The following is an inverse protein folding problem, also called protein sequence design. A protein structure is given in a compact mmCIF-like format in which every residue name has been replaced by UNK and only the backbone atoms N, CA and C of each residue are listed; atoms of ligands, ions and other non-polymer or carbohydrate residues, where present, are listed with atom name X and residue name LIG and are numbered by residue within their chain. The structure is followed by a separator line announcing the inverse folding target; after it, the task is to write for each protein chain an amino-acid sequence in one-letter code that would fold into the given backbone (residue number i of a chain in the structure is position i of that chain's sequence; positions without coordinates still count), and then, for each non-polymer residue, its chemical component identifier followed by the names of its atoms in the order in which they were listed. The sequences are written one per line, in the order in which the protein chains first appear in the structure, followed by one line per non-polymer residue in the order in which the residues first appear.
data_IF_086356144557
#
_entry.id   IF_086356144557
#
_cell.length_a   1.000
_cell.length_b   1.000
_cell.length_c   1.000
_cell.angle_alpha   90.00
_cell.angle_beta   90.00
_cell.angle_gamma   90.00
#
_symmetry.space_group_name_H-M   'P 1'
#
loop_
_entity.id
_entity.type
_entity.pdbx_description
1 polymer ?
#
# COMPACT_ATOMS: atom_id res chain seq x y z
N UNK A 1 -44.18 39.70 -6.79
CA UNK A 1 -42.62 39.87 -6.85
C UNK A 1 -41.91 40.82 -5.80
N UNK A 2 -41.24 40.01 -4.75
CA UNK A 2 -41.20 40.82 -3.53
C UNK A 2 -39.51 40.36 -3.42
N UNK A 3 -38.34 41.47 -3.47
CA UNK A 3 -36.85 41.05 -3.19
C UNK A 3 -36.91 40.80 -1.97
N UNK A 4 -36.18 40.04 -1.43
CA UNK A 4 -35.89 39.76 -0.27
C UNK A 4 -34.04 40.19 -0.05
N UNK A 5 -34.15 41.57 0.50
CA UNK A 5 -32.67 42.39 0.69
C UNK A 5 -32.22 41.42 2.15
N UNK A 6 -31.16 40.64 1.96
CA UNK A 6 -30.12 40.68 2.72
C UNK A 6 -29.69 41.03 3.48
N UNK A 7 -30.36 40.99 5.04
CA UNK A 7 -29.75 42.26 5.41
C UNK A 7 -28.58 42.13 6.38
N UNK A 8 -27.05 42.53 5.60
CA UNK A 8 -25.56 42.76 6.63
C UNK A 8 -25.96 43.34 7.84
N UNK A 9 -25.66 42.58 8.96
CA UNK A 9 -25.80 42.78 10.55
C UNK A 9 -24.75 43.94 10.39
N UNK A 10 -25.48 45.43 10.86
CA UNK A 10 -24.25 46.40 11.24
C UNK A 10 -23.51 45.58 12.28
N UNK A 11 -23.90 44.98 13.36
CA UNK A 11 -23.00 44.74 14.55
C UNK A 11 -21.62 43.89 15.01
N UNK A 12 -21.46 43.93 13.50
CA UNK A 12 -20.41 42.98 13.18
C UNK A 12 -18.90 44.29 13.20
N UNK A 13 -19.01 45.24 12.92
CA UNK A 13 -17.69 46.27 12.33
C UNK A 13 -17.47 47.47 14.04
N UNK A 14 -17.43 46.25 15.17
CA UNK A 14 -16.71 47.43 16.42
C UNK A 14 -15.71 46.95 16.38
N UNK A 15 -14.74 47.55 16.32
CA UNK A 15 -13.30 47.49 16.81
C UNK A 15 -12.83 46.91 18.31
N UNK A 16 -14.16 47.18 19.17
CA UNK A 16 -14.29 46.77 20.39
C UNK A 16 -15.03 45.67 20.72
N UNK A 17 -15.07 44.88 20.15
CA UNK A 17 -15.89 43.51 20.02
C UNK A 17 -14.82 42.33 19.92
N UNK A 18 -14.62 41.78 21.52
CA UNK A 18 -13.81 40.46 21.64
C UNK A 18 -14.70 39.26 20.56
N UNK A 19 -13.81 38.76 19.25
CA UNK A 19 -14.30 37.75 18.31
C UNK A 19 -14.94 36.68 19.61
N UNK A 20 -16.03 36.16 18.61
CA UNK A 20 -16.24 35.00 19.76
C UNK A 20 -15.27 33.71 20.10
N UNK A 21 -14.40 33.91 21.06
CA UNK A 21 -13.91 33.03 21.39
C UNK A 21 -14.10 31.22 20.70
N UNK A 22 -13.86 31.34 19.91
CA UNK A 22 -13.92 30.00 19.60
C UNK A 22 -13.93 28.61 19.91
N UNK A 23 -15.03 28.47 20.82
CA UNK A 23 -15.42 27.12 22.05
C UNK A 23 -14.44 25.90 21.14
N UNK A 24 -13.34 25.56 21.64
CA UNK A 24 -13.23 23.77 21.10
C UNK A 24 -14.43 23.68 21.01
N UNK A 25 -14.87 22.73 20.39
CA UNK A 25 -16.57 21.86 19.99
C UNK A 25 -16.24 21.02 21.10
N UNK A 26 -16.68 21.25 22.20
CA UNK A 26 -17.16 20.02 23.00
C UNK A 26 -17.97 19.34 22.63
N UNK A 27 -17.41 17.66 22.21
CA UNK A 27 -17.76 16.90 21.41
C UNK A 27 -17.80 16.48 19.97
N UNK A 28 -16.73 17.19 19.25
CA UNK A 28 -16.39 16.83 18.05
C UNK A 28 -15.00 15.68 18.15
N UNK A 29 -15.66 14.27 18.35
CA UNK A 29 -14.40 13.36 17.96
C UNK A 29 -13.00 13.08 17.35
N UNK A 30 -12.19 13.89 17.97
CA UNK A 30 -10.64 13.84 17.22
C UNK A 30 -11.08 13.64 15.43
N UNK A 31 -10.21 14.32 15.02
CA UNK A 31 -10.51 13.40 13.47
C UNK A 31 -9.81 12.00 13.42
N UNK A 32 -10.30 11.15 12.90
CA UNK A 32 -9.62 9.48 12.88
C UNK A 32 -8.57 9.91 12.76
N UNK A 33 -7.37 9.42 13.57
CA UNK A 33 -6.35 9.64 12.95
C UNK A 33 -5.70 9.07 11.98
N UNK A 34 -5.06 10.06 10.98
CA UNK A 34 -4.85 9.67 9.84
C UNK A 34 -4.49 8.07 9.76
N UNK A 35 -5.36 7.31 8.12
CA UNK A 35 -5.17 6.05 8.23
C UNK A 35 -3.93 5.89 8.35
N UNK A 36 -3.47 5.13 9.33
CA UNK A 36 -1.93 4.93 9.66
C UNK A 36 -0.97 4.49 7.92
N UNK A 37 -0.62 5.47 7.71
CA UNK A 37 0.14 5.50 6.38
C UNK A 37 0.76 4.24 6.13
N UNK A 38 0.49 2.92 5.18
CA UNK A 38 0.88 1.72 5.35
C UNK A 38 2.49 2.12 4.94
N UNK A 39 2.87 2.99 4.29
CA UNK A 39 3.67 3.49 3.50
C UNK A 39 5.39 3.52 5.11
N UNK A 40 6.29 2.27 5.16
CA UNK A 40 7.30 2.49 5.82
C UNK A 40 8.75 3.35 5.10
N UNK A 41 9.72 3.69 5.63
CA UNK A 41 10.93 4.39 5.33
C UNK A 41 11.57 3.36 4.59
N UNK A 42 11.40 1.54 4.28
CA UNK A 42 12.08 0.54 3.95
C UNK A 42 11.58 0.43 2.51
N UNK A 43 10.35 1.00 2.61
CA UNK A 43 9.64 0.84 1.05
C UNK A 43 10.24 1.77 0.00
N UNK A 44 11.26 3.16 0.32
CA UNK A 44 11.66 3.93 -0.81
C UNK A 44 13.10 2.95 -1.43
N UNK A 45 13.95 1.98 -0.14
CA UNK A 45 15.06 1.38 -0.88
C UNK A 45 14.41 0.20 -1.58
N UNK A 46 13.30 -0.35 -1.30
CA UNK A 46 13.00 -1.43 -2.17
C UNK A 46 12.73 -0.50 -3.93
N UNK A 47 11.82 0.50 -3.63
CA UNK A 47 11.44 1.19 -5.23
C UNK A 47 12.53 1.69 -5.58
N UNK A 48 13.86 2.01 -4.94
CA UNK A 48 14.97 2.57 -5.92
C UNK A 48 15.40 1.40 -6.13
N UNK A 49 15.87 0.30 -5.69
CA UNK A 49 15.73 -0.69 -6.38
C UNK A 49 15.66 -1.29 -7.53
N UNK A 50 14.33 -1.24 -7.24
CA UNK A 50 13.26 -1.80 -8.37
C UNK A 50 13.58 -1.23 -9.77
N UNK A 51 13.64 0.14 -9.27
CA UNK A 51 13.32 1.37 -10.27
C UNK A 51 14.77 1.28 -11.30
N UNK A 52 16.11 0.81 -9.98
CA UNK A 52 17.74 1.17 -10.56
C UNK A 52 17.73 -0.16 -11.62
N UNK A 53 17.51 -1.30 -11.26
CA UNK A 53 17.11 -2.49 -11.48
C UNK A 53 16.55 -2.35 -13.21
N UNK A 54 15.17 -2.09 -13.04
CA UNK A 54 14.34 -1.97 -14.39
C UNK A 54 15.12 -0.95 -15.52
N UNK A 55 15.65 0.04 -14.91
CA UNK A 55 16.30 1.52 -15.59
C UNK A 55 17.47 0.77 -16.38
N UNK A 56 18.03 -0.03 -15.45
CA UNK A 56 19.42 -0.55 -15.95
C UNK A 56 19.08 -1.60 -16.91
N UNK A 57 17.94 -2.30 -16.67
CA UNK A 57 17.67 -3.83 -17.42
C UNK A 57 17.58 -3.01 -19.18
N UNK A 58 16.86 -1.76 -19.64
CA UNK A 58 16.43 -0.92 -20.05
C UNK A 58 17.44 -0.27 -20.69
N UNK A 59 18.41 0.22 -20.20
CA UNK A 59 19.29 1.17 -20.89
C UNK A 59 20.42 -0.57 -21.16
N UNK A 60 20.61 -1.05 -20.92
CA UNK A 60 21.55 -2.46 -20.97
C UNK A 60 20.93 -2.92 -22.27
N UNK A 61 19.15 -3.60 -22.59
CA UNK A 61 18.77 -3.93 -23.31
C UNK A 61 18.91 -3.11 -24.65
N UNK A 62 18.74 -1.54 -24.40
CA UNK A 62 19.06 -0.44 -25.86
C UNK A 62 20.92 -0.62 -25.46
N UNK A 63 21.39 -0.84 -25.32
CA UNK A 63 23.18 -1.12 -25.38
C UNK A 63 23.20 -1.86 -25.98
N UNK A 64 22.91 -3.16 -25.66
CA UNK A 64 23.01 -4.47 -26.22
C UNK A 64 21.95 -5.07 -27.04
N UNK A 65 21.32 -4.41 -27.69
CA UNK A 65 20.02 -4.57 -28.71
C UNK A 65 20.35 -5.82 -29.36
N UNK A 66 21.52 -6.27 -30.17
CA UNK A 66 21.75 -7.08 -30.96
C UNK A 66 22.12 -8.42 -30.34
N UNK A 67 22.72 -9.07 -29.41
CA UNK A 67 22.87 -9.64 -28.23
C UNK A 67 21.90 -10.30 -27.85
N UNK A 68 20.78 -9.49 -27.53
CA UNK A 68 19.41 -9.54 -26.64
C UNK A 68 18.30 -10.39 -27.52
N UNK A 69 18.62 -9.60 -29.23
CA UNK A 69 17.51 -10.39 -30.00
C UNK A 69 18.44 -11.36 -30.45
N UNK A 70 19.06 -12.02 -30.22
CA UNK A 70 20.16 -13.04 -31.02
C UNK A 70 19.77 -13.88 -29.79
N UNK A 71 19.52 -13.97 -28.55
CA UNK A 71 18.99 -14.84 -27.53
C UNK A 71 17.54 -15.15 -27.30
N UNK A 72 16.70 -13.97 -27.57
CA UNK A 72 15.81 -14.29 -27.91
C UNK A 72 15.09 -14.74 -29.08
N UNK A 73 16.10 -15.02 -30.29
CA UNK A 73 16.10 -15.86 -31.69
C UNK A 73 16.08 -17.47 -30.96
N UNK A 74 16.64 -17.25 -30.41
CA UNK A 74 17.46 -19.01 -29.56
C UNK A 74 16.27 -19.64 -28.82
N UNK A 75 15.53 -18.68 -28.15
CA UNK A 75 14.49 -19.52 -27.35
C UNK A 75 12.83 -19.49 -28.26
N UNK A 76 13.09 -18.68 -29.32
CA UNK A 76 11.62 -18.67 -30.17
C UNK A 76 11.72 -18.53 -31.33
N UNK A 77 12.69 -18.97 -32.30
CA UNK A 77 13.15 -18.79 -33.74
C UNK A 77 13.17 -17.64 -34.34
N UNK A 78 13.90 -17.67 -35.45
CA UNK A 78 14.16 -16.12 -36.00
C UNK A 78 13.35 -15.48 -36.46
N UNK A 79 11.44 -15.47 -36.48
CA UNK A 79 10.89 -14.40 -37.17
C UNK A 79 10.56 -13.47 -36.29
N UNK A 80 10.32 -13.66 -35.06
CA UNK A 80 9.72 -12.97 -34.19
C UNK A 80 10.21 -12.35 -32.87
N UNK A 81 11.52 -12.35 -32.75
CA UNK A 81 12.60 -12.01 -31.63
C UNK A 81 12.42 -10.61 -31.16
N UNK A 82 12.21 -9.86 -32.45
CA UNK A 82 12.31 -8.29 -32.30
C UNK A 82 11.13 -7.38 -31.73
N UNK A 83 9.95 -8.68 -31.97
CA UNK A 83 8.66 -7.97 -31.65
C UNK A 83 8.26 -8.56 -30.35
N UNK A 84 8.76 -9.32 -30.09
CA UNK A 84 9.16 -10.16 -28.65
C UNK A 84 9.87 -9.35 -27.62
N UNK A 85 11.37 -9.35 -27.72
CA UNK A 85 11.56 -7.80 -27.50
C UNK A 85 11.21 -6.59 -27.00
N UNK A 86 10.59 -6.40 -28.68
CA UNK A 86 9.86 -4.92 -27.77
C UNK A 86 8.96 -4.70 -26.79
N UNK A 87 8.16 -5.78 -26.79
CA UNK A 87 6.98 -6.10 -26.01
C UNK A 87 7.39 -6.45 -24.63
N UNK A 88 8.42 -7.46 -24.47
CA UNK A 88 8.95 -7.80 -23.31
C UNK A 88 9.66 -6.21 -22.55
N UNK A 89 10.12 -5.46 -22.72
CA UNK A 89 10.65 -4.40 -22.98
C UNK A 89 9.35 -3.00 -22.60
N UNK A 90 8.53 -3.24 -23.44
CA UNK A 90 6.67 -2.05 -23.16
C UNK A 90 6.77 -2.56 -21.92
N UNK A 91 6.49 -4.23 -21.58
CA UNK A 91 6.23 -4.70 -20.31
C UNK A 91 6.87 -4.05 -19.19
N UNK A 92 8.78 -4.29 -19.01
CA UNK A 92 9.42 -3.74 -17.71
C UNK A 92 9.01 -2.46 -17.85
N UNK A 93 9.04 -1.29 -19.17
CA UNK A 93 9.24 -0.31 -18.59
C UNK A 93 7.41 0.31 -18.03
N UNK A 94 6.65 -0.72 -18.13
CA UNK A 94 5.15 0.02 -17.29
C UNK A 94 5.48 -0.74 -16.08
N UNK A 95 6.24 -1.69 -15.40
CA UNK A 95 6.49 -2.04 -14.54
C UNK A 95 7.25 -1.10 -13.41
N UNK A 96 8.59 -0.49 -14.34
CA UNK A 96 8.95 0.46 -13.67
C UNK A 96 8.22 1.67 -13.34
N UNK A 97 7.19 2.23 -14.34
CA UNK A 97 6.28 3.50 -14.40
C UNK A 97 5.31 2.70 -12.68
N UNK A 98 4.99 1.65 -12.98
CA UNK A 98 4.05 1.43 -12.02
C UNK A 98 4.39 1.54 -10.69
N UNK A 99 5.72 1.12 -9.85
CA UNK A 99 7.19 1.32 -9.40
C UNK A 99 7.26 2.88 -8.93
N UNK A 100 7.38 3.69 -9.94
CA UNK A 100 7.89 4.94 -9.48
C UNK A 100 6.42 5.80 -9.37
N UNK A 101 5.31 5.52 -9.88
CA UNK A 101 3.98 5.67 -9.27
C UNK A 101 3.65 5.37 -8.35
N UNK A 102 3.60 4.05 -7.38
CA UNK A 102 4.01 3.86 -6.22
C UNK A 102 4.51 4.53 -5.03
N UNK A 103 6.14 4.83 -5.46
CA UNK A 103 6.70 6.08 -4.53
C UNK A 103 6.50 6.99 -4.67
N UNK A 104 6.02 7.57 -5.87
CA UNK A 104 5.32 9.35 -5.49
C UNK A 104 4.23 9.23 -4.83
N UNK A 105 3.20 8.13 -4.80
CA UNK A 105 1.76 8.06 -4.31
C UNK A 105 2.08 7.74 -2.79
N UNK A 106 3.15 7.25 -2.46
CA UNK A 106 3.77 6.55 -1.21
C UNK A 106 2.33 5.70 -0.73
N UNK A 107 2.26 4.60 -1.57
CA UNK A 107 0.94 3.37 -1.40
C UNK A 107 1.83 2.50 -1.45
N UNK A 108 2.00 1.35 -1.05
CA UNK A 108 2.78 0.01 -0.95
C UNK A 108 2.12 -1.05 -1.89
N UNK A 109 0.69 -0.98 -1.90
CA UNK A 109 -0.28 -1.77 -2.74
C UNK A 109 0.47 -1.65 -4.38
N UNK A 110 1.11 -0.65 -4.68
CA UNK A 110 1.65 -0.60 -6.07
C UNK A 110 2.92 -1.18 -6.25
N UNK A 111 3.48 -1.73 -5.21
CA UNK A 111 4.82 -2.59 -5.16
C UNK A 111 4.07 -3.94 -5.68
N UNK A 112 3.02 -4.70 -5.58
CA UNK A 112 2.62 -6.09 -5.32
C UNK A 112 2.54 -6.38 -7.26
N UNK A 113 1.79 -5.52 -8.13
CA UNK A 113 1.84 -5.73 -9.55
C UNK A 113 3.59 -5.81 -9.96
N UNK A 114 4.36 -4.80 -9.59
CA UNK A 114 5.74 -4.88 -10.36
C UNK A 114 6.14 -5.76 -9.90
N UNK A 115 6.80 -6.02 -8.70
CA UNK A 115 7.17 -7.14 -8.16
C UNK A 115 7.01 -8.89 -8.62
N UNK A 116 5.10 -9.21 -9.07
CA UNK A 116 4.70 -10.09 -9.43
C UNK A 116 5.21 -10.21 -10.85
N UNK A 117 4.90 -8.87 -11.66
CA UNK A 117 5.48 -8.94 -12.77
C UNK A 117 7.02 -9.49 -13.64
N UNK A 118 8.12 -8.93 -12.53
CA UNK A 118 9.31 -9.01 -12.21
C UNK A 118 9.27 -11.20 -12.00
N UNK A 119 8.63 -11.54 -11.17
CA UNK A 119 8.82 -12.60 -11.00
C UNK A 119 7.86 -13.69 -11.91
N UNK A 120 7.12 -13.53 -12.72
CA UNK A 120 6.39 -13.99 -13.73
C UNK A 120 7.87 -14.26 -15.05
N UNK A 121 8.06 -12.84 -14.93
CA UNK A 121 9.21 -12.72 -16.33
C UNK A 121 10.21 -13.86 -16.19
N UNK A 122 10.97 -14.17 -14.48
CA UNK A 122 12.09 -14.65 -14.34
C UNK A 122 11.29 -16.10 -14.25
N UNK A 123 9.95 -16.66 -14.26
CA UNK A 123 9.58 -17.86 -13.92
C UNK A 123 9.58 -18.14 -15.29
N UNK A 124 9.08 -17.63 -16.92
CA UNK A 124 8.68 -17.75 -17.60
C UNK A 124 10.07 -18.12 -18.39
N UNK A 125 11.16 -17.28 -17.87
CA UNK A 125 12.79 -17.92 -18.48
C UNK A 125 13.20 -18.82 -17.72
N UNK A 126 13.34 -19.30 -16.15
CA UNK A 126 13.04 -20.58 -15.97
C UNK A 126 12.41 -21.87 -16.79
N UNK A 127 11.35 -21.61 -16.88
CA UNK A 127 10.94 -22.75 -17.68
C UNK A 127 11.49 -23.03 -18.79
N UNK A 128 11.48 -21.70 -19.85
CA UNK A 128 12.07 -21.95 -20.97
C UNK A 128 13.48 -22.70 -21.11
N UNK A 129 14.36 -22.40 -20.17
CA UNK A 129 15.69 -22.60 -19.88
C UNK A 129 15.57 -24.16 -19.60
N UNK A 130 14.48 -24.88 -18.80
CA UNK A 130 14.54 -26.54 -18.72
C UNK A 130 14.32 -26.96 -19.64
N UNK A 131 13.43 -26.09 -20.56
CA UNK A 131 12.67 -26.82 -22.10
C UNK A 131 14.41 -26.77 -23.20
N UNK A 132 15.01 -25.79 -22.61
CA UNK A 132 16.29 -25.73 -23.46
C UNK A 132 17.13 -26.32 -22.95
N UNK A 133 17.56 -26.80 -21.91
CA UNK A 133 18.58 -27.63 -21.03
C UNK A 133 19.71 -26.42 -20.89
N UNK A 134 19.41 -25.54 -20.62
CA UNK A 134 19.97 -24.41 -20.56
C UNK A 134 20.30 -24.34 -18.33
N UNK A 135 21.37 -25.36 -17.85
CA UNK A 135 21.12 -25.16 -16.93
C UNK A 135 21.94 -23.39 -15.93
N UNK A 136 22.82 -23.41 -16.77
CA UNK A 136 23.54 -22.17 -16.52
C UNK A 136 22.72 -20.74 -16.20
N UNK A 137 21.63 -20.47 -17.35
CA UNK A 137 20.36 -19.30 -17.39
C UNK A 137 19.51 -19.90 -16.10
N UNK A 138 19.39 -21.40 -16.04
CA UNK A 138 18.32 -21.75 -15.01
C UNK A 138 18.46 -20.97 -13.40
N UNK A 139 19.60 -21.98 -13.50
CA UNK A 139 20.53 -21.00 -11.99
C UNK A 139 20.20 -19.70 -11.52
N UNK A 140 20.81 -18.87 -12.97
CA UNK A 140 20.81 -17.58 -13.06
C UNK A 140 19.38 -17.17 -12.62
N UNK A 141 18.11 -17.14 -13.29
CA UNK A 141 16.66 -16.93 -13.27
C UNK A 141 16.23 -17.00 -11.80
N UNK A 142 16.25 -18.49 -11.32
CA UNK A 142 16.28 -19.16 -10.21
C UNK A 142 16.41 -18.00 -9.03
N UNK A 143 17.72 -17.76 -9.11
CA UNK A 143 18.67 -17.02 -8.07
C UNK A 143 17.64 -15.46 -7.90
N UNK A 144 17.17 -15.02 -9.33
CA UNK A 144 16.65 -13.83 -9.83
C UNK A 144 15.54 -13.95 -8.70
N UNK A 145 14.36 -15.16 -9.46
CA UNK A 145 13.43 -14.78 -8.60
C UNK A 145 12.86 -15.37 -7.15
N UNK A 146 14.32 -16.12 -6.57
CA UNK A 146 14.18 -16.06 -4.97
C UNK A 146 14.78 -14.93 -4.61
N UNK A 147 15.49 -13.71 -5.60
CA UNK A 147 16.19 -12.76 -4.83
C UNK A 147 14.55 -11.88 -4.36
N UNK A 148 13.91 -11.71 -5.59
CA UNK A 148 12.23 -11.00 -5.72
C UNK A 148 11.21 -11.56 -4.77
N UNK A 149 11.17 -12.52 -4.41
CA UNK A 149 10.35 -13.00 -3.52
C UNK A 149 11.10 -12.60 -2.37
N UNK A 150 11.97 -12.69 -1.75
CA UNK A 150 12.83 -11.87 -0.16
C UNK A 150 12.40 -10.82 -0.59
N UNK A 151 12.85 -9.99 -1.58
CA UNK A 151 12.09 -8.26 -1.98
C UNK A 151 10.55 -8.18 -1.89
N UNK A 152 9.72 -9.24 -1.59
CA UNK A 152 8.27 -9.09 -1.88
C UNK A 152 7.75 -9.71 -0.24
N UNK A 153 8.73 -10.56 0.46
CA UNK A 153 8.40 -10.49 1.74
C UNK A 153 9.04 -9.27 2.45
N UNK A 154 9.91 -8.57 1.60
CA UNK A 154 10.30 -7.09 2.94
C UNK A 154 9.24 -6.63 2.57
N UNK A 155 9.06 -6.08 1.38
CA UNK A 155 8.38 -4.95 1.46
C UNK A 155 6.97 -5.53 2.13
N UNK A 156 6.29 -6.25 2.19
CA UNK A 156 5.02 -6.77 2.56
C UNK A 156 5.23 -7.06 4.23
N UNK A 157 5.91 -8.03 4.29
CA UNK A 157 6.36 -8.47 5.68
C UNK A 157 6.32 -7.37 7.06
N UNK A 158 7.29 -6.51 6.15
CA UNK A 158 7.66 -5.06 7.43
C UNK A 158 5.77 -4.03 7.31
N UNK A 159 5.52 -4.50 6.23
CA UNK A 159 3.82 -3.99 5.72
C UNK A 159 2.78 -4.38 7.39
N UNK A 160 3.07 -5.60 7.70
CA UNK A 160 2.31 -6.27 8.38
C UNK A 160 2.72 -6.05 9.82
N UNK A 161 4.19 -5.97 10.18
CA UNK A 161 4.39 -5.48 11.47
C UNK A 161 3.97 -3.67 11.83
N UNK A 162 4.37 -3.14 10.53
CA UNK A 162 3.63 -1.80 11.17
C UNK A 162 2.05 -1.83 11.50
N UNK A 163 1.22 -2.58 10.72
CA UNK A 163 -0.17 -2.60 11.07
C UNK A 163 -0.36 -2.94 12.34
N UNK A 164 0.13 -3.94 12.91
CA UNK A 164 0.22 -4.54 14.26
C UNK A 164 0.67 -3.45 15.11
N UNK A 165 1.34 -3.07 14.97
CA UNK A 165 2.14 -1.79 16.05
C UNK A 165 1.39 -0.69 16.36
N UNK A 166 0.93 -0.03 15.27
CA UNK A 166 0.08 0.60 15.12
C UNK A 166 -1.33 0.84 15.49
N UNK A 167 -1.67 -0.67 15.94
CA UNK A 167 -3.03 -1.12 16.10
C UNK A 167 -2.88 -1.11 17.55
N UNK A 168 -1.81 -1.67 17.74
CA UNK A 168 -1.46 -1.36 19.17
C UNK A 168 -1.64 -0.03 20.43
N UNK A 169 -0.62 0.85 19.52
CA UNK A 169 -0.61 2.21 19.87
C UNK A 169 -1.57 2.78 19.58
N UNK A 170 -2.69 2.36 18.67
CA UNK A 170 -4.01 2.85 19.02
C UNK A 170 -4.69 2.56 19.84
N UNK A 171 -4.24 1.18 20.37
CA UNK A 171 -5.19 0.60 21.39
C UNK A 171 -4.61 1.45 22.95
N UNK A 172 -3.77 0.92 22.88
CA UNK A 172 -2.90 1.86 24.13
C UNK A 172 -3.09 3.59 24.42
N UNK A 173 -3.10 4.55 23.15
CA UNK A 173 -3.60 5.43 23.57
C UNK A 173 -4.88 5.78 23.50
N UNK A 174 -5.83 4.60 23.77
CA UNK A 174 -6.75 4.69 23.97
C UNK A 174 -7.34 4.59 25.45
N UNK A 175 -6.50 4.65 26.14
CA UNK A 175 -6.38 4.80 27.84
C UNK A 175 -7.48 3.90 28.63
N UNK A 176 -7.03 3.22 29.60
CA UNK A 176 -8.10 2.85 30.70
C UNK A 176 -8.90 3.92 31.52
N UNK A 177 -10.38 3.70 30.73
CA UNK A 177 -11.32 4.61 31.12
C UNK A 177 -11.20 4.90 33.28
N UNK A 178 -10.97 5.86 33.71
CA UNK A 178 -11.02 5.52 35.33
C UNK A 178 -12.07 5.00 35.45
N UNK A 179 -12.39 4.36 36.55
CA UNK A 179 -13.42 3.82 37.62
C UNK A 179 -14.32 5.41 37.52
N UNK A 180 -15.44 5.57 37.09
CA UNK A 180 -16.37 6.51 38.41
C UNK A 180 -17.11 5.12 38.83
N UNK A 181 -17.75 5.31 39.72
CA UNK A 181 -18.62 4.75 40.66
C UNK A 181 -19.34 6.03 40.66
N UNK A 182 -20.61 5.74 40.78
CA UNK A 182 -21.72 6.92 40.55
C UNK A 182 -22.88 6.54 40.26
N UNK A 183 -23.96 5.95 41.34
CA UNK A 183 -25.17 6.39 41.52
C UNK A 183 -25.54 7.34 40.49
N UNK A 184 -26.93 7.60 40.04
CA UNK A 184 -28.10 8.54 40.00
C UNK A 184 -27.86 9.19 38.16
N UNK A 185 -28.67 9.15 37.20
CA UNK A 185 -29.34 10.02 36.54
C UNK A 185 -28.69 10.65 35.74
N UNK A 186 -29.04 10.15 34.10
CA UNK A 186 -28.24 11.35 33.45
C UNK A 186 -27.81 10.25 32.18
N UNK A 187 -29.03 10.75 30.98
CA UNK A 187 -28.37 10.33 29.64
C UNK A 187 -26.94 10.12 29.41
N UNK A 188 -26.68 8.59 28.89
CA UNK A 188 -25.47 8.58 28.43
C UNK A 188 -25.74 7.14 27.42
N UNK A 189 -26.26 6.53 26.62
CA UNK A 189 -26.62 5.70 26.10
C UNK A 189 -25.44 5.12 26.09
N UNK A 190 -25.14 3.42 26.45
CA UNK A 190 -24.34 2.64 26.76
C UNK A 190 -23.63 1.89 25.04
N UNK A 191 -22.55 2.54 24.57
CA UNK A 191 -22.53 2.49 23.26
C UNK A 191 -22.85 0.84 23.12
N UNK A 192 -23.74 0.90 21.92
CA UNK A 192 -24.77 -0.33 21.34
C UNK A 192 -23.54 -1.26 20.63
N UNK A 193 -23.69 -2.36 20.82
CA UNK A 193 -22.52 -2.84 19.81
C UNK A 193 -23.86 -3.13 18.65
N UNK A 194 -22.78 -3.23 17.72
CA UNK A 194 -23.36 -3.61 16.36
C UNK A 194 -24.17 -4.94 16.44
N UNK A 195 -25.43 -5.40 16.03
CA UNK A 195 -26.06 -6.28 15.70
C UNK A 195 -25.40 -7.85 15.58
N UNK A 196 -24.16 -7.80 14.52
CA UNK A 196 -23.33 -8.83 14.93
C UNK A 196 -22.41 -9.13 15.88
N UNK A 197 -21.58 -7.92 16.36
CA UNK A 197 -20.81 -7.93 17.54
C UNK A 197 -22.04 -8.57 18.94
N UNK A 198 -23.12 -8.45 18.79
CA UNK A 198 -24.24 -8.69 20.05
C UNK A 198 -24.03 -10.75 19.71
N UNK A 199 -24.47 -10.64 18.36
CA UNK A 199 -24.38 -12.16 18.20
C UNK A 199 -23.39 -13.16 18.57
N UNK A 200 -22.08 -12.48 18.03
CA UNK A 200 -20.80 -13.17 18.37
C UNK A 200 -20.69 -12.92 19.84
N UNK A 201 -20.64 -12.04 20.85
CA UNK A 201 -20.72 -12.28 22.30
C UNK A 201 -21.58 -13.60 23.00
N UNK A 202 -23.09 -13.01 22.56
CA UNK A 202 -23.84 -14.11 22.53
C UNK A 202 -23.57 -16.01 22.70
N UNK A 203 -22.28 -16.05 21.20
CA UNK A 203 -22.30 -17.10 20.87
C UNK A 203 -21.07 -17.54 21.96
N UNK A 204 -20.17 -16.71 22.40
CA UNK A 204 -19.15 -17.01 23.20
C UNK A 204 -19.52 -17.07 24.37
N UNK A 205 -20.50 -16.67 25.23
CA UNK A 205 -21.36 -16.75 26.26
C UNK A 205 -21.69 -17.70 26.64
N UNK A 206 -21.92 -19.19 25.63
CA UNK A 206 -22.70 -20.08 25.58
C UNK A 206 -21.56 -21.27 25.54
N UNK A 207 -20.55 -21.06 25.46
CA UNK A 207 -19.32 -22.24 25.69
C UNK A 207 -19.15 -22.54 26.52
N UNK A 208 -19.24 -23.96 27.19
CA UNK A 208 -18.89 -24.35 28.64
C UNK A 208 -17.38 -23.82 29.17
N UNK A 209 -17.23 -22.83 30.08
CA UNK A 209 -15.97 -22.94 30.69
C UNK A 209 -15.73 -24.25 31.29
N UNK A 210 -14.43 -24.95 30.58
CA UNK A 210 -13.61 -25.88 30.62
C UNK A 210 -12.26 -25.36 31.91
#
# INVERSE_FOLDING_TARGET
MAMASAGANPEWTRPDQRLPERRPAEGGAPPPPPAGGTWHRMHYAVGVFLVAYGVTGLVSAALLWGDRRRELDGYFGSGNAGTLLVLAKAVEAVLVAVTVAGIVRRRDMWFVPALAGWMAGFAVFAVLDVLDGRAGGLLEHLAYLAGFVVLLFVSYGLSAKAQVGSGAAVRASAGPVPGGGGDGTGEGEPRRLTRTQEFALSALNRLPRR
#
